data_IF_627454816031
#
_entry.id   IF_627454816031
#
_cell.length_a   1.000
_cell.length_b   1.000
_cell.length_c   1.000
_cell.angle_alpha   90.00
_cell.angle_beta   90.00
_cell.angle_gamma   90.00
#
_symmetry.space_group_name_H-M   'P 1'
#
loop_
_entity.id
_entity.type
_entity.pdbx_description
1 polymer ?
#
# COMPACT_ATOMS: atom_id res chain seq x y z
N UNK A 1 -41.19 33.95 8.34
CA UNK A 1 -41.60 32.93 9.36
C UNK A 1 -41.05 32.15 9.80
N UNK A 2 -39.66 32.17 10.58
CA UNK A 2 -38.43 31.15 10.51
C UNK A 2 -39.38 29.91 11.41
N UNK A 3 -39.16 28.93 11.13
CA UNK A 3 -38.94 27.81 12.24
C UNK A 3 -37.66 27.54 12.56
N UNK A 4 -37.28 27.63 13.98
CA UNK A 4 -36.02 26.99 14.76
C UNK A 4 -36.15 25.37 14.43
N UNK A 5 -34.76 25.14 13.81
CA UNK A 5 -33.90 24.31 13.52
C UNK A 5 -33.63 23.89 15.05
N UNK A 6 -34.48 23.27 15.69
CA UNK A 6 -34.23 22.86 17.13
C UNK A 6 -32.73 21.69 17.22
N UNK A 7 -31.90 22.05 17.74
CA UNK A 7 -30.54 20.89 17.55
C UNK A 7 -31.15 19.13 17.84
N UNK A 8 -29.92 18.79 16.81
CA UNK A 8 -30.28 17.12 16.94
C UNK A 8 -29.04 17.28 18.10
N UNK A 9 -29.84 16.51 18.94
CA UNK A 9 -28.50 15.92 20.03
C UNK A 9 -27.25 15.23 19.37
N UNK A 10 -26.38 15.26 20.51
CA UNK A 10 -25.49 14.43 19.29
C UNK A 10 -24.78 13.68 19.41
N UNK A 11 -25.46 12.68 20.27
CA UNK A 11 -25.80 11.48 20.22
C UNK A 11 -26.47 10.69 18.75
N UNK A 12 -26.83 11.22 18.53
CA UNK A 12 -27.90 10.73 17.27
C UNK A 12 -26.95 10.73 15.75
N UNK A 13 -26.05 11.88 16.02
CA UNK A 13 -24.96 12.05 14.91
C UNK A 13 -24.40 10.48 14.60
N UNK A 14 -24.86 9.54 15.29
CA UNK A 14 -23.37 8.55 15.57
C UNK A 14 -24.68 7.52 15.04
N UNK A 15 -25.51 7.57 14.46
CA UNK A 15 -26.30 6.68 13.33
C UNK A 15 -26.44 7.88 12.14
N UNK A 16 -25.47 8.16 11.40
CA UNK A 16 -25.36 8.76 9.84
C UNK A 16 -25.03 8.01 9.28
N UNK A 17 -26.46 6.62 8.80
CA UNK A 17 -26.53 6.11 7.20
C UNK A 17 -25.26 6.34 6.95
N UNK A 18 -24.27 5.33 6.19
CA UNK A 18 -22.89 5.18 5.75
C UNK A 18 -23.42 6.64 4.50
N UNK A 19 -22.79 7.61 4.18
CA UNK A 19 -23.04 8.37 3.07
C UNK A 19 -22.52 7.73 1.96
N UNK A 20 -22.79 7.26 0.52
CA UNK A 20 -22.88 6.87 -0.65
C UNK A 20 -20.92 7.22 -0.51
N UNK A 21 -20.56 8.54 -0.03
CA UNK A 21 -19.20 8.35 -0.24
C UNK A 21 -18.66 7.81 0.54
N UNK A 22 -18.73 7.45 1.65
CA UNK A 22 -17.88 6.87 2.59
C UNK A 22 -18.28 5.17 2.44
N UNK A 23 -19.29 4.73 1.60
CA UNK A 23 -19.24 3.62 0.75
C UNK A 23 -17.93 3.60 -0.33
N UNK A 24 -18.17 4.34 -1.39
CA UNK A 24 -17.60 4.47 -2.04
C UNK A 24 -15.90 4.25 -2.37
N UNK A 25 -15.48 5.10 -1.30
CA UNK A 25 -13.74 5.28 -0.71
C UNK A 25 -13.78 4.04 0.11
N UNK A 26 -14.63 3.08 0.66
CA UNK A 26 -14.23 1.90 1.51
C UNK A 26 -14.14 1.05 0.34
N UNK A 27 -14.93 0.88 -0.83
CA UNK A 27 -14.53 0.08 -1.50
C UNK A 27 -13.38 0.12 -3.01
N UNK A 28 -13.11 1.58 -2.77
CA UNK A 28 -12.12 2.07 -3.05
C UNK A 28 -10.29 1.20 -2.65
N UNK A 29 -10.57 1.30 -1.64
CA UNK A 29 -9.39 0.84 -0.63
C UNK A 29 -9.39 -0.42 -1.05
N UNK A 30 -10.69 -0.93 -0.86
CA UNK A 30 -10.42 -2.75 -0.79
C UNK A 30 -10.00 -3.59 -2.40
N UNK A 31 -10.22 -2.36 -3.86
CA UNK A 31 -10.20 -2.68 -4.59
C UNK A 31 -8.28 -2.86 -4.76
N UNK A 32 -7.51 -1.27 -4.07
CA UNK A 32 -6.52 -1.04 -4.62
C UNK A 32 -5.41 -2.09 -3.73
N UNK A 33 -6.13 -2.43 -2.38
CA UNK A 33 -6.07 -3.65 -2.01
C UNK A 33 -5.41 -5.02 -2.52
N UNK A 34 -6.90 -5.28 -2.87
CA UNK A 34 -6.52 -6.58 -4.04
C UNK A 34 -5.85 -6.76 -4.94
N UNK A 35 -5.85 -5.10 -5.73
CA UNK A 35 -4.25 -4.95 -6.72
C UNK A 35 -2.83 -5.28 -5.97
N UNK A 36 -3.15 -4.41 -5.33
CA UNK A 36 -1.66 -4.88 -4.21
C UNK A 36 -1.15 -6.21 -3.95
N UNK A 37 -1.99 -6.97 -3.48
CA UNK A 37 -2.20 -8.51 -2.96
C UNK A 37 -1.60 -9.27 -4.71
N UNK A 38 -2.43 -9.01 -5.94
CA UNK A 38 -2.24 -9.67 -7.16
C UNK A 38 -0.70 -8.86 -7.48
N UNK A 39 -0.04 -8.04 -7.32
CA UNK A 39 1.24 -7.49 -7.87
C UNK A 39 2.15 -8.27 -6.97
N UNK A 40 2.02 -8.47 -5.74
CA UNK A 40 2.74 -9.18 -5.35
C UNK A 40 2.83 -10.48 -5.21
N UNK A 41 1.88 -11.11 -5.95
CA UNK A 41 2.10 -12.31 -6.74
C UNK A 41 2.71 -12.46 -7.78
N UNK A 42 3.33 -11.39 -8.40
CA UNK A 42 4.23 -11.79 -9.03
C UNK A 42 6.02 -12.36 -8.83
N UNK A 43 6.36 -11.61 -7.22
CA UNK A 43 7.00 -12.54 -6.61
C UNK A 43 7.37 -13.92 -6.63
N UNK A 44 6.05 -14.39 -6.13
CA UNK A 44 5.73 -15.68 -6.25
C UNK A 44 6.06 -16.42 -7.68
N UNK A 45 5.59 -16.02 -8.49
CA UNK A 45 5.18 -16.21 -10.14
C UNK A 45 6.95 -16.89 -10.26
N UNK A 46 7.71 -15.35 -9.89
CA UNK A 46 9.07 -15.34 -10.62
C UNK A 46 9.90 -16.25 -9.98
N UNK A 47 9.46 -16.24 -8.65
CA UNK A 47 10.35 -17.54 -7.66
C UNK A 47 9.89 -19.10 -8.23
N UNK A 48 8.70 -19.28 -8.40
CA UNK A 48 8.21 -20.48 -8.94
C UNK A 48 9.35 -20.55 -10.78
N UNK A 49 9.13 -19.71 -11.34
CA UNK A 49 9.74 -20.20 -12.49
C UNK A 49 11.18 -20.01 -12.55
N UNK A 50 11.75 -19.37 -11.41
CA UNK A 50 13.37 -19.82 -11.16
C UNK A 50 13.38 -21.23 -10.48
N UNK A 51 12.50 -21.82 -9.75
CA UNK A 51 12.53 -22.57 -9.26
C UNK A 51 12.47 -24.10 -10.42
N UNK A 52 11.62 -23.54 -11.10
CA UNK A 52 11.07 -24.64 -12.29
C UNK A 52 12.48 -24.93 -12.84
N UNK A 53 13.33 -24.09 -13.36
CA UNK A 53 14.43 -24.16 -14.50
C UNK A 53 16.00 -24.70 -13.80
N UNK A 54 15.65 -24.68 -12.14
CA UNK A 54 17.16 -25.06 -11.50
C UNK A 54 17.23 -26.21 -11.36
N UNK A 55 18.47 -26.73 -11.20
CA UNK A 55 18.36 -28.57 -10.18
C UNK A 55 18.46 -28.35 -8.41
N UNK A 56 17.63 -29.33 -8.41
CA UNK A 56 16.59 -29.45 -7.10
C UNK A 56 18.20 -29.14 -5.73
N UNK A 57 19.56 -29.52 -6.24
CA UNK A 57 20.71 -28.90 -4.99
C UNK A 57 20.73 -27.89 -5.18
N UNK A 58 20.51 -26.74 -6.12
CA UNK A 58 20.85 -25.27 -5.39
C UNK A 58 20.08 -24.92 -5.79
N UNK A 59 18.44 -25.22 -5.17
CA UNK A 59 17.31 -24.34 -5.63
C UNK A 59 16.86 -23.87 -4.21
N UNK A 60 17.34 -24.34 -2.90
CA UNK A 60 17.26 -23.72 -1.70
C UNK A 60 18.15 -22.63 -1.42
N UNK A 61 18.74 -22.50 -2.13
CA UNK A 61 20.02 -20.93 -2.33
C UNK A 61 19.26 -20.05 -2.86
N UNK A 62 18.49 -20.32 -3.89
CA UNK A 62 17.67 -19.21 -4.75
C UNK A 62 16.61 -19.16 -3.99
N UNK A 63 15.21 -20.01 -3.55
CA UNK A 63 14.48 -19.90 -3.09
C UNK A 63 14.23 -18.60 -1.47
N UNK A 64 15.53 -19.05 -0.61
CA UNK A 64 16.37 -17.81 0.21
C UNK A 64 16.65 -16.58 -0.32
N UNK A 65 17.20 -16.63 -1.52
CA UNK A 65 17.75 -14.94 -1.49
C UNK A 65 16.17 -14.30 -2.43
N UNK A 66 15.04 -15.03 -3.23
CA UNK A 66 13.94 -14.48 -3.33
C UNK A 66 13.39 -13.79 -2.49
N UNK A 67 13.44 -14.77 -1.20
CA UNK A 67 12.16 -14.22 0.02
C UNK A 67 13.10 -12.94 0.78
N UNK A 68 14.69 -13.20 1.17
CA UNK A 68 15.41 -11.73 1.64
C UNK A 68 15.31 -10.85 0.72
N UNK A 69 14.93 -10.56 -0.66
CA UNK A 69 15.06 -9.77 -1.69
C UNK A 69 13.64 -8.96 -1.30
N UNK A 70 12.64 -9.57 -1.32
CA UNK A 70 10.97 -9.11 -1.04
C UNK A 70 11.31 -8.75 0.39
N UNK A 71 11.61 -8.99 1.24
CA UNK A 71 12.29 -8.74 2.73
C UNK A 71 12.61 -7.54 2.87
N UNK A 72 14.18 -7.27 2.28
CA UNK A 72 15.00 -5.94 2.27
C UNK A 72 14.37 -5.13 1.48
N UNK A 73 13.70 -5.04 0.07
CA UNK A 73 13.57 -4.05 -0.77
C UNK A 73 12.12 -3.70 0.12
N UNK A 74 11.01 -4.44 0.56
CA UNK A 74 10.29 -3.64 1.80
C UNK A 74 10.78 -2.86 2.91
N UNK A 75 11.48 -3.04 3.55
CA UNK A 75 12.40 -2.40 4.39
C UNK A 75 12.72 -0.94 3.91
N UNK A 76 13.56 -1.25 2.53
CA UNK A 76 14.25 0.12 1.85
C UNK A 76 12.90 0.82 1.54
N UNK A 77 12.27 0.15 0.75
CA UNK A 77 10.92 1.22 0.13
C UNK A 77 10.42 1.80 1.43
N UNK A 78 10.22 0.99 2.70
CA UNK A 78 9.23 1.84 3.45
C UNK A 78 9.99 3.52 4.28
N UNK A 79 11.50 2.91 4.31
CA UNK A 79 12.09 4.04 4.52
C UNK A 79 13.00 4.96 3.84
N UNK A 80 13.08 4.42 2.83
CA UNK A 80 13.63 5.68 1.70
C UNK A 80 12.48 5.86 -0.08
N UNK A 81 12.05 4.44 -0.58
CA UNK A 81 11.56 4.48 -1.63
C UNK A 81 9.98 5.60 -1.53
N UNK A 82 9.19 5.04 -0.67
CA UNK A 82 8.28 6.12 -0.52
C UNK A 82 8.48 7.45 -0.76
N UNK A 83 9.35 8.44 0.16
CA UNK A 83 9.92 9.64 0.61
C UNK A 83 10.60 10.19 -1.17
N UNK A 84 11.32 9.38 -1.54
CA UNK A 84 12.25 9.63 -2.87
C UNK A 84 11.00 9.86 -4.12
N UNK A 85 9.55 9.32 -4.41
CA UNK A 85 8.81 9.18 -5.14
C UNK A 85 7.53 9.44 -5.17
N UNK A 86 7.02 10.01 -3.90
CA UNK A 86 5.64 10.46 -3.52
C UNK A 86 5.67 11.70 -2.22
N UNK A 87 7.10 12.05 -1.89
CA UNK A 87 7.82 13.18 -1.13
C UNK A 87 7.44 14.18 -1.57
N UNK A 88 7.15 14.48 -2.75
CA UNK A 88 7.07 15.93 -3.30
C UNK A 88 8.33 17.35 -3.08
N UNK A 89 8.68 17.52 -3.45
CA UNK A 89 10.14 18.39 -3.93
C UNK A 89 10.62 18.32 -5.41
N UNK A 90 11.82 18.40 -5.67
CA UNK A 90 12.67 19.11 -7.33
C UNK A 90 12.08 18.06 -8.36
N UNK A 91 12.10 18.57 -9.36
CA UNK A 91 11.73 17.31 -10.39
C UNK A 91 12.55 15.73 -10.55
N UNK A 92 13.70 15.73 -9.49
CA UNK A 92 14.30 14.67 -10.04
C UNK A 92 14.05 13.46 -8.60
N UNK A 93 13.54 14.16 -7.28
CA UNK A 93 13.39 13.36 -6.60
C UNK A 93 12.58 14.26 -4.98
N UNK A 94 11.87 13.16 -4.43
CA UNK A 94 11.21 14.33 -3.40
C UNK A 94 11.70 13.99 -2.06
N UNK A 95 11.49 15.11 -1.19
CA UNK A 95 12.32 15.39 -0.02
C UNK A 95 10.96 15.35 1.48
N UNK A 96 10.05 14.79 1.38
CA UNK A 96 9.43 14.34 2.17
C UNK A 96 9.08 12.99 2.28
N UNK A 97 8.19 12.60 3.66
CA UNK A 97 7.75 11.41 3.67
C UNK A 97 8.53 10.07 3.56
N UNK A 98 9.95 10.50 3.93
CA UNK A 98 11.22 9.21 4.43
C UNK A 98 10.54 8.83 5.92
N UNK A 99 10.50 7.49 5.81
CA UNK A 99 10.21 6.53 7.09
C UNK A 99 8.74 6.46 6.99
N UNK A 100 8.26 7.41 6.37
CA UNK A 100 6.21 7.05 6.70
C UNK A 100 6.06 8.05 7.46
N UNK A 101 6.56 9.52 7.94
CA UNK A 101 6.27 10.40 9.04
C UNK A 101 5.86 11.00 7.64
N UNK A 102 4.53 11.90 8.57
CA UNK A 102 3.85 13.22 7.91
C UNK A 102 2.72 12.38 6.69
N UNK A 103 2.80 11.14 7.25
CA UNK A 103 1.80 10.13 6.33
C UNK A 103 0.35 9.79 6.71
N UNK A 104 -0.55 9.82 5.87
CA UNK A 104 -2.10 10.05 6.96
C UNK A 104 -2.42 8.37 6.38
N UNK A 105 -2.79 7.77 7.67
CA UNK A 105 -3.22 6.53 7.99
C UNK A 105 -3.93 5.96 7.19
N UNK A 106 -5.34 7.14 6.34
CA UNK A 106 -5.95 7.10 4.94
C UNK A 106 -5.57 6.60 4.15
N UNK A 107 -4.16 7.01 4.13
CA UNK A 107 -3.30 7.31 2.52
C UNK A 107 -2.23 5.79 2.65
N UNK A 108 -2.40 4.76 3.71
CA UNK A 108 -1.14 3.65 3.49
C UNK A 108 -2.25 2.55 2.41
N UNK A 109 -2.94 2.35 1.86
CA UNK A 109 -3.66 1.46 0.67
C UNK A 109 -2.35 2.02 -0.47
N UNK A 110 -2.36 3.47 -0.76
CA UNK A 110 -1.53 3.97 -1.72
C UNK A 110 0.21 3.74 -1.31
N UNK A 111 0.51 3.86 -0.57
CA UNK A 111 2.15 3.01 0.02
C UNK A 111 2.19 1.85 -0.15
N UNK A 112 1.18 1.02 0.43
CA UNK A 112 1.73 -0.14 0.11
C UNK A 112 1.32 -0.52 -1.28
N UNK A 113 0.36 0.05 -2.27
CA UNK A 113 0.13 -0.53 -3.57
C UNK A 113 1.84 -0.26 -4.10
N UNK A 114 2.08 1.00 -4.78
CA UNK A 114 3.12 1.17 -4.70
C UNK A 114 4.48 0.71 -4.28
N UNK A 115 4.17 0.31 -2.71
CA UNK A 115 6.04 -1.00 -2.38
C UNK A 115 5.46 -2.07 -3.32
N UNK A 116 4.38 -2.69 -3.59
CA UNK A 116 4.34 -3.63 -4.32
C UNK A 116 4.86 -4.12 -5.40
N UNK A 117 4.53 -2.65 -6.28
CA UNK A 117 5.38 -2.40 -7.60
C UNK A 117 6.89 -2.16 -7.40
N UNK A 118 7.68 -1.53 -6.75
CA UNK A 118 8.75 -1.13 -6.34
C UNK A 118 9.26 -2.80 -5.74
N UNK A 119 8.79 -3.45 -5.39
CA UNK A 119 9.50 -4.93 -4.83
C UNK A 119 9.54 -6.08 -5.87
N UNK A 120 8.23 -5.52 -7.31
CA UNK A 120 8.67 -6.34 -7.88
C UNK A 120 9.47 -5.70 -9.57
N UNK A 121 10.43 -4.64 -9.08
CA UNK A 121 11.18 -4.18 -10.34
C UNK A 121 12.79 -4.17 -9.91
#
# INVERSE_FOLDING_TARGET
RETPRRGIPLHMRALSEPSADDLSQALNVAWVLFCTMLVFWEQAGFAMWEAGSLRAKSLHSILLKNMCDAGIGAAAFFTFGYGLGFGGGDAFAGHKYFMLQDVDRGDFHHVFFHWAFAATA
#
